data_IF_568188585853
#
_entry.id   IF_568188585853
#
_cell.length_a   1.000
_cell.length_b   1.000
_cell.length_c   1.000
_cell.angle_alpha   90.00
_cell.angle_beta   90.00
_cell.angle_gamma   90.00
#
_symmetry.space_group_name_H-M   'P 1'
#
loop_
_entity.id
_entity.type
_entity.pdbx_description
1 polymer ?
#
# COMPACT_ATOMS: atom_id res chain seq x y z
N UNK A 1 21.75 54.57 1.39
CA UNK A 1 22.34 53.61 0.94
C UNK A 1 22.15 52.33 1.53
N UNK A 2 21.21 52.33 3.03
CA UNK A 2 20.43 51.19 3.38
C UNK A 2 19.22 51.14 3.19
N UNK A 3 18.39 51.91 2.72
CA UNK A 3 16.67 51.77 2.52
C UNK A 3 17.18 51.08 1.24
N UNK A 4 17.71 51.64 -0.03
CA UNK A 4 17.63 51.32 -1.28
C UNK A 4 18.14 49.44 -1.06
N UNK A 5 18.76 48.54 -0.53
CA UNK A 5 19.37 47.68 -0.30
C UNK A 5 17.97 46.70 0.20
N UNK A 6 16.96 47.51 0.51
CA UNK A 6 15.89 46.14 0.98
C UNK A 6 14.90 45.90 -0.05
N UNK A 7 14.93 46.76 -1.20
CA UNK A 7 13.85 46.73 -2.66
C UNK A 7 14.48 45.77 -3.53
N UNK A 8 15.81 45.26 -3.43
CA UNK A 8 16.41 44.47 -3.90
C UNK A 8 16.47 42.81 -3.62
N UNK A 9 15.71 42.82 -2.78
CA UNK A 9 15.52 41.53 -1.84
C UNK A 9 14.11 40.92 -2.12
N UNK A 10 13.55 41.48 -2.74
CA UNK A 10 11.95 41.59 -3.24
C UNK A 10 11.55 41.37 -4.22
N UNK A 11 12.58 40.64 -5.67
CA UNK A 11 12.58 40.33 -6.66
C UNK A 11 12.94 39.04 -7.07
N UNK A 12 13.61 38.42 -5.96
CA UNK A 12 14.32 36.83 -6.18
C UNK A 12 12.52 35.96 -5.77
N UNK A 13 11.64 36.15 -6.08
CA UNK A 13 10.16 35.05 -5.78
C UNK A 13 10.97 34.28 -7.31
N UNK A 14 11.30 33.18 -6.22
CA UNK A 14 11.77 31.95 -7.00
C UNK A 14 10.10 31.69 -7.83
N UNK A 15 10.55 31.30 -9.11
CA UNK A 15 9.53 30.98 -10.23
C UNK A 15 9.12 29.13 -9.56
N UNK A 16 7.70 29.30 -8.51
CA UNK A 16 7.04 27.96 -8.44
C UNK A 16 6.87 27.68 -10.16
N UNK A 17 7.36 26.70 -10.83
CA UNK A 17 5.81 26.13 -11.93
C UNK A 17 5.34 25.90 -11.23
N UNK A 18 4.27 26.53 -11.32
CA UNK A 18 2.94 25.66 -10.80
C UNK A 18 2.17 24.92 -12.46
N UNK A 19 2.48 23.41 -12.05
CA UNK A 19 1.67 22.91 -13.38
C UNK A 19 0.31 23.38 -13.15
N UNK A 20 -0.23 22.81 -14.59
CA UNK A 20 -1.70 23.07 -14.89
C UNK A 20 -2.00 21.70 -14.78
N UNK A 21 -3.47 21.91 -14.60
CA UNK A 21 -4.53 20.62 -14.68
C UNK A 21 -4.11 20.14 -15.96
N UNK A 22 -3.89 20.23 -17.13
CA UNK A 22 -3.77 19.78 -18.25
C UNK A 22 -2.12 19.17 -18.15
N UNK A 23 -1.26 19.60 -17.62
CA UNK A 23 -0.19 18.72 -17.82
C UNK A 23 -0.31 17.81 -16.59
N UNK A 24 -0.89 17.67 -15.30
CA UNK A 24 -1.71 16.84 -14.38
C UNK A 24 -2.21 15.57 -15.29
N UNK A 25 -2.69 16.29 -15.84
CA UNK A 25 -3.74 15.01 -16.70
C UNK A 25 -3.21 13.94 -17.83
N UNK A 26 -2.02 14.97 -18.30
CA UNK A 26 -1.07 14.39 -19.44
C UNK A 26 -0.39 12.97 -18.72
N UNK A 27 0.39 13.78 -17.75
CA UNK A 27 1.28 13.03 -16.90
C UNK A 27 0.43 11.49 -16.44
N UNK A 28 -0.58 11.73 -16.16
CA UNK A 28 -1.16 10.56 -15.08
C UNK A 28 -1.67 9.71 -16.41
N UNK A 29 -2.00 10.10 -17.60
CA UNK A 29 -2.31 9.23 -18.97
C UNK A 29 -1.00 8.73 -19.48
N UNK A 30 0.09 9.65 -19.26
CA UNK A 30 1.44 8.96 -19.66
C UNK A 30 1.90 7.73 -18.89
N UNK A 31 1.23 7.95 -17.47
CA UNK A 31 1.58 6.62 -15.95
C UNK A 31 0.89 5.46 -17.09
N UNK A 32 -0.44 5.95 -16.87
CA UNK A 32 -1.58 4.55 -17.42
C UNK A 32 -0.84 3.63 -18.52
N UNK A 33 -0.46 4.35 -19.61
CA UNK A 33 -0.05 3.87 -20.80
C UNK A 33 1.29 3.06 -20.62
N UNK A 34 2.08 3.28 -19.85
CA UNK A 34 3.15 2.83 -18.95
C UNK A 34 2.86 1.63 -18.12
N UNK A 35 1.85 1.35 -17.14
CA UNK A 35 1.68 0.43 -16.98
C UNK A 35 0.60 -0.46 -17.68
N UNK A 36 -0.17 -0.16 -18.62
CA UNK A 36 -0.48 -0.89 -19.99
C UNK A 36 0.36 -1.68 -20.86
N UNK A 37 1.46 -0.64 -21.20
CA UNK A 37 2.30 -1.69 -21.76
C UNK A 37 3.08 -2.28 -20.71
N UNK A 38 3.39 -2.60 -19.70
CA UNK A 38 4.30 -3.39 -18.83
C UNK A 38 3.23 -4.79 -18.97
N UNK A 39 1.95 -4.93 -18.81
CA UNK A 39 0.99 -5.51 -18.90
C UNK A 39 0.72 -6.47 -19.98
N UNK A 40 0.95 -5.98 -21.20
CA UNK A 40 1.16 -6.40 -22.29
C UNK A 40 2.48 -7.16 -22.36
N UNK A 41 3.49 -6.68 -21.66
CA UNK A 41 4.75 -7.49 -21.64
C UNK A 41 4.71 -8.52 -20.70
N UNK A 42 4.34 -8.88 -19.65
CA UNK A 42 4.12 -9.66 -18.79
C UNK A 42 3.27 -10.56 -19.49
N UNK A 43 2.02 -10.41 -20.04
CA UNK A 43 1.12 -11.09 -21.06
C UNK A 43 2.18 -11.89 -21.74
N UNK A 44 3.28 -11.16 -22.85
CA UNK A 44 3.71 -12.11 -23.88
C UNK A 44 4.75 -12.82 -23.09
N UNK A 45 4.92 -12.65 -22.23
CA UNK A 45 6.50 -13.73 -21.06
C UNK A 45 5.88 -14.53 -20.86
N UNK A 46 4.49 -14.46 -20.60
CA UNK A 46 3.43 -15.41 -20.03
C UNK A 46 2.97 -16.90 -21.41
N UNK A 47 2.56 -16.27 -22.05
CA UNK A 47 2.46 -16.78 -23.82
C UNK A 47 3.95 -17.19 -23.85
N UNK A 48 5.24 -16.93 -23.99
CA UNK A 48 6.21 -17.95 -23.73
C UNK A 48 6.57 -18.77 -22.86
N UNK A 49 6.43 -18.07 -21.58
CA UNK A 49 6.84 -19.47 -20.67
C UNK A 49 5.99 -20.79 -20.50
N UNK A 50 4.40 -20.67 -20.89
CA UNK A 50 3.58 -21.63 -21.16
C UNK A 50 3.45 -22.17 -22.38
N UNK A 51 4.01 -22.22 -23.63
CA UNK A 51 3.81 -22.23 -24.67
C UNK A 51 3.28 -23.76 -25.13
N UNK A 52 3.79 -24.79 -24.20
CA UNK A 52 3.34 -25.57 -24.84
C UNK A 52 2.07 -26.36 -24.14
N UNK A 53 1.21 -25.54 -23.05
CA UNK A 53 0.50 -25.89 -21.87
C UNK A 53 -0.37 -24.93 -23.28
N UNK A 54 -1.30 -25.62 -23.80
CA UNK A 54 -2.42 -24.67 -24.52
C UNK A 54 -3.83 -24.59 -23.81
N UNK A 55 -4.13 -25.38 -22.69
CA UNK A 55 -5.32 -25.38 -22.05
C UNK A 55 -5.21 -23.80 -20.69
N UNK A 56 -3.85 -23.66 -20.60
CA UNK A 56 -3.51 -22.58 -19.76
C UNK A 56 -3.56 -21.41 -20.33
N UNK A 57 -3.23 -21.20 -21.79
CA UNK A 57 -3.08 -20.07 -23.16
C UNK A 57 -4.22 -19.75 -23.07
N UNK A 58 -5.02 -21.00 -23.79
CA UNK A 58 -6.73 -20.50 -23.57
C UNK A 58 -7.30 -19.64 -22.77
N UNK A 59 -7.32 -20.30 -21.35
CA UNK A 59 -7.86 -19.89 -20.28
C UNK A 59 -7.00 -18.44 -19.80
N UNK A 60 -5.61 -18.27 -19.84
CA UNK A 60 -4.92 -17.08 -19.58
C UNK A 60 -5.96 -16.05 -21.38
N UNK A 61 -6.35 -16.06 -21.93
CA UNK A 61 -6.34 -15.33 -23.10
C UNK A 61 -7.96 -15.12 -22.46
N UNK A 62 -8.91 -15.76 -21.92
CA UNK A 62 -10.41 -15.66 -21.33
C UNK A 62 -10.53 -14.90 -20.64
N UNK A 63 -9.68 -15.15 -19.31
CA UNK A 63 -9.11 -14.74 -18.23
C UNK A 63 -9.01 -12.73 -18.55
N UNK A 64 -8.10 -12.40 -19.55
CA UNK A 64 -7.70 -11.30 -20.02
C UNK A 64 -8.20 -10.47 -20.52
N UNK A 65 -9.30 -11.26 -21.67
CA UNK A 65 -10.27 -10.25 -22.12
C UNK A 65 -11.29 -9.85 -21.30
N UNK A 66 -11.68 -10.46 -20.15
CA UNK A 66 -12.85 -10.54 -19.20
C UNK A 66 -12.25 -9.57 -18.33
N UNK A 67 -11.50 -9.71 -17.52
CA UNK A 67 -10.52 -8.68 -16.97
C UNK A 67 -10.13 -7.12 -17.88
N UNK A 68 -10.35 -7.16 -18.97
CA UNK A 68 -10.12 -5.97 -19.66
C UNK A 68 -11.76 -5.30 -19.69
N UNK A 69 -12.54 -5.91 -19.40
CA UNK A 69 -13.71 -5.47 -19.50
C UNK A 69 -14.73 -5.58 -18.05
N UNK A 70 -13.79 -5.80 -17.39
CA UNK A 70 -14.35 -5.88 -15.95
C UNK A 70 -13.82 -4.34 -15.67
N UNK A 71 -12.34 -3.82 -15.70
CA UNK A 71 -11.44 -2.69 -15.67
C UNK A 71 -12.28 -1.56 -16.49
N UNK A 72 -12.58 -1.59 -17.38
CA UNK A 72 -13.30 -0.57 -18.08
C UNK A 72 -15.04 -0.67 -17.37
N UNK A 73 -15.76 -1.61 -16.28
CA UNK A 73 -17.11 -1.47 -15.80
C UNK A 73 -16.75 -1.03 -15.19
N UNK A 74 -15.64 -1.31 -13.96
CA UNK A 74 -14.47 -0.45 -12.76
C UNK A 74 -14.85 0.62 -12.74
N UNK A 75 -14.09 1.28 -14.11
CA UNK A 75 -13.65 2.98 -14.36
C UNK A 75 -15.69 3.46 -14.55
N UNK A 76 -16.15 2.53 -15.18
CA UNK A 76 -17.71 3.32 -15.39
C UNK A 76 -18.53 3.27 -14.06
N UNK A 77 -18.61 2.56 -12.85
CA UNK A 77 -18.79 2.36 -11.35
C UNK A 77 -18.14 3.47 -10.87
N UNK A 78 -17.03 3.86 -10.77
CA UNK A 78 -16.27 4.78 -9.96
C UNK A 78 -16.72 5.89 -10.45
N UNK A 79 -16.97 6.00 -11.63
CA UNK A 79 -17.14 7.84 -12.32
C UNK A 79 -18.59 7.22 -12.68
N UNK A 80 -20.03 7.09 -12.76
CA UNK A 80 -20.83 7.15 -13.44
C UNK A 80 -20.98 8.06 -14.52
N UNK A 81 -21.76 8.00 -15.47
CA UNK A 81 -22.36 8.69 -16.43
C UNK A 81 -22.99 9.88 -15.72
N UNK A 82 -22.49 11.41 -16.10
CA UNK A 82 -23.20 12.54 -15.37
C UNK A 82 -23.21 13.89 -15.84
N UNK A 83 -24.13 14.88 -15.76
CA UNK A 83 -23.89 15.94 -16.43
C UNK A 83 -22.90 16.44 -16.48
N UNK A 84 -22.45 17.00 -17.74
CA UNK A 84 -21.09 17.58 -18.23
C UNK A 84 -20.42 18.74 -16.88
N UNK A 85 -18.99 18.90 -16.79
CA UNK A 85 -18.69 19.08 -15.79
C UNK A 85 -19.16 18.80 -14.47
N UNK A 86 -19.57 17.72 -14.10
CA UNK A 86 -20.00 17.45 -12.79
C UNK A 86 -19.01 16.99 -12.15
N UNK A 87 -17.77 16.44 -12.27
CA UNK A 87 -16.69 15.67 -11.75
C UNK A 87 -15.51 16.84 -11.93
N UNK A 88 -15.50 17.73 -12.83
CA UNK A 88 -14.65 19.20 -13.13
C UNK A 88 -13.52 18.85 -14.24
N UNK A 89 -12.57 19.45 -14.03
CA UNK A 89 -11.11 19.53 -14.75
C UNK A 89 -10.09 18.17 -14.13
N UNK A 90 -10.49 17.58 -13.54
CA UNK A 90 -9.68 16.56 -12.31
C UNK A 90 -9.66 15.46 -12.53
N UNK A 91 -11.48 15.36 -13.32
CA UNK A 91 -11.47 13.76 -14.19
C UNK A 91 -10.95 13.34 -14.83
N UNK A 92 -10.09 13.66 -15.89
CA UNK A 92 -9.11 12.89 -16.72
C UNK A 92 -7.99 12.10 -15.89
N UNK A 93 -7.58 12.86 -15.09
CA UNK A 93 -6.34 12.62 -13.84
C UNK A 93 -6.76 11.51 -13.05
N UNK A 94 -7.94 11.30 -12.14
CA UNK A 94 -8.74 10.51 -11.54
C UNK A 94 -8.68 9.38 -11.98
N UNK A 95 -9.88 9.23 -13.82
CA UNK A 95 -9.56 8.25 -14.33
C UNK A 95 -8.21 7.46 -14.48
N UNK A 96 -7.10 7.98 -14.91
CA UNK A 96 -6.04 7.72 -15.64
C UNK A 96 -5.75 7.09 -14.36
N UNK A 97 -4.86 7.40 -13.46
CA UNK A 97 -4.68 6.85 -11.49
C UNK A 97 -5.18 5.75 -11.43
N UNK A 98 -6.81 5.83 -11.89
CA UNK A 98 -7.57 4.49 -11.26
C UNK A 98 -7.38 3.35 -12.46
N UNK A 99 -7.52 3.65 -13.82
CA UNK A 99 -7.19 2.53 -14.46
C UNK A 99 -5.27 2.23 -14.27
N UNK A 100 -4.46 3.18 -13.38
CA UNK A 100 -3.61 2.53 -13.72
C UNK A 100 -2.93 1.57 -12.76
N UNK A 101 -3.95 1.94 -11.62
CA UNK A 101 -4.23 1.16 -10.10
C UNK A 101 -4.12 -0.13 -10.49
N UNK A 102 -5.63 -0.45 -11.36
CA UNK A 102 -6.31 -1.46 -11.62
C UNK A 102 -5.32 -2.65 -12.49
N UNK A 103 -4.32 -1.72 -13.26
CA UNK A 103 -3.58 -2.41 -14.44
C UNK A 103 -2.48 -2.98 -13.76
N UNK A 104 -1.77 -2.46 -12.50
CA UNK A 104 -0.52 -2.38 -11.77
C UNK A 104 -1.13 -3.49 -11.24
N UNK A 105 -2.33 -4.00 -10.35
CA UNK A 105 -3.29 -5.30 -9.94
C UNK A 105 -3.39 -6.27 -10.58
N UNK A 106 -3.65 -6.00 -11.67
CA UNK A 106 -3.24 -7.30 -12.74
C UNK A 106 -2.02 -7.66 -13.25
N UNK A 107 -1.29 -6.84 -13.68
CA UNK A 107 0.26 -7.22 -13.25
C UNK A 107 0.97 -7.85 -12.22
N UNK A 108 0.80 -7.66 -11.36
CA UNK A 108 0.89 -8.59 -9.58
C UNK A 108 0.21 -9.76 -9.47
N UNK A 109 -1.25 -9.84 -9.95
CA UNK A 109 -1.72 -11.05 -10.77
C UNK A 109 -0.87 -12.03 -11.30
N UNK A 110 -0.85 -11.27 -12.15
CA UNK A 110 0.15 -12.34 -13.57
C UNK A 110 1.15 -12.57 -13.23
N UNK A 111 1.82 -11.61 -12.17
CA UNK A 111 3.33 -12.09 -12.14
C UNK A 111 3.82 -13.62 -11.85
N UNK A 112 2.61 -14.05 -10.31
CA UNK A 112 3.07 -14.92 -9.68
C UNK A 112 3.02 -16.21 -11.26
N UNK A 113 2.35 -16.21 -12.17
CA UNK A 113 2.86 -17.24 -13.25
C UNK A 113 4.29 -17.06 -13.72
N UNK A 114 4.66 -15.79 -14.02
CA UNK A 114 6.21 -15.41 -14.39
C UNK A 114 6.85 -16.09 -13.63
N UNK A 115 7.07 -16.06 -12.16
CA UNK A 115 7.99 -16.10 -11.27
C UNK A 115 8.07 -17.36 -10.67
N UNK A 116 6.66 -18.08 -10.63
CA UNK A 116 6.17 -19.38 -10.40
C UNK A 116 5.99 -19.39 -8.37
N UNK A 117 6.00 -20.20 -8.22
CA UNK A 117 6.39 -20.97 -6.85
C UNK A 117 7.19 -22.12 -5.70
N UNK A 118 7.56 -21.77 -5.21
CA UNK A 118 8.93 -22.49 -4.32
C UNK A 118 8.16 -23.95 -4.15
N UNK A 119 6.67 -23.36 -3.46
CA UNK A 119 6.13 -25.28 -3.09
C UNK A 119 5.03 -25.10 -3.74
N UNK A 120 5.01 -26.84 -4.17
CA UNK A 120 3.93 -26.86 -5.11
C UNK A 120 2.59 -27.26 -4.18
N UNK A 121 1.81 -26.25 -3.42
CA UNK A 121 0.77 -26.36 -2.95
C UNK A 121 -0.34 -27.13 -3.47
N UNK A 122 -1.04 -28.04 -3.10
CA UNK A 122 -2.67 -28.89 -3.87
C UNK A 122 -3.14 -27.90 -4.72
N UNK A 123 -3.09 -26.73 -4.04
CA UNK A 123 -3.76 -25.62 -4.38
C UNK A 123 -3.28 -24.34 -5.58
N UNK A 124 -1.81 -24.46 -5.88
CA UNK A 124 -0.87 -23.89 -6.39
C UNK A 124 -1.76 -23.94 -7.67
N UNK A 125 -2.71 -24.69 -8.14
CA UNK A 125 -3.42 -24.69 -9.60
C UNK A 125 -2.27 -25.07 -11.01
N UNK A 126 -2.23 -23.86 -12.21
CA UNK A 126 -1.39 -23.67 -12.84
C UNK A 126 0.02 -22.88 -12.77
N UNK A 127 0.02 -22.52 -11.87
CA UNK A 127 1.87 -21.90 -11.60
C UNK A 127 2.38 -23.13 -11.54
N UNK A 128 3.50 -22.37 -12.27
CA UNK A 128 4.83 -22.95 -12.68
C UNK A 128 5.57 -23.55 -11.19
N UNK A 129 6.43 -24.59 -11.14
CA UNK A 129 7.23 -24.49 -9.69
C UNK A 129 8.39 -23.38 -10.22
N UNK A 130 8.68 -22.36 -9.06
CA UNK A 130 10.23 -21.51 -9.37
C UNK A 130 11.22 -22.15 -10.00
N UNK A 131 12.07 -22.14 -10.82
CA UNK A 131 13.17 -22.14 -11.02
C UNK A 131 14.13 -22.10 -9.50
N UNK A 132 14.84 -22.65 -9.32
CA UNK A 132 15.85 -22.53 -8.28
C UNK A 132 16.92 -21.14 -8.87
N UNK A 133 16.41 -20.38 -8.03
CA UNK A 133 17.04 -18.51 -8.76
C UNK A 133 15.74 -17.95 -9.63
N UNK A 134 15.23 -18.03 -10.54
CA UNK A 134 14.48 -17.24 -10.22
C UNK A 134 14.04 -16.09 -10.12
N UNK A 135 14.17 -15.17 -9.33
CA UNK A 135 13.56 -13.89 -8.86
C UNK A 135 12.76 -13.53 -10.19
N UNK A 136 11.48 -12.82 -9.95
CA UNK A 136 11.09 -12.04 -11.11
C UNK A 136 11.60 -10.72 -11.44
N UNK A 137 11.44 -10.12 -12.85
CA UNK A 137 11.91 -9.23 -13.00
C UNK A 137 11.50 -7.66 -12.31
N UNK A 138 12.56 -6.15 -12.18
CA UNK A 138 12.05 -4.91 -11.27
C UNK A 138 10.81 -4.91 -12.01
N UNK A 139 9.26 -4.74 -11.24
CA UNK A 139 8.37 -3.89 -12.11
C UNK A 139 8.25 -2.58 -11.90
N UNK A 140 7.64 -1.76 -12.06
CA UNK A 140 6.92 -0.57 -11.83
C UNK A 140 6.33 -0.75 -11.03
N UNK A 141 6.85 0.12 -9.31
CA UNK A 141 6.01 0.43 -8.61
C UNK A 141 4.68 0.88 -8.61
N UNK A 142 3.34 0.34 -7.75
CA UNK A 142 2.31 0.85 -7.14
C UNK A 142 2.16 2.12 -6.80
N UNK A 143 1.03 3.19 -8.01
CA UNK A 143 0.87 4.77 -7.45
C UNK A 143 1.68 5.08 -5.77
N UNK A 144 1.21 4.27 -5.17
CA UNK A 144 1.43 4.32 -3.14
C UNK A 144 3.00 3.69 -3.04
N UNK A 145 3.28 2.71 -4.09
CA UNK A 145 4.30 2.07 -3.25
C UNK A 145 5.88 2.96 -3.87
N UNK A 146 6.76 2.36 -2.76
CA UNK A 146 7.87 3.38 -2.97
C UNK A 146 9.06 1.87 -3.31
N UNK A 147 9.70 2.06 -4.40
CA UNK A 147 11.02 1.17 -4.78
C UNK A 147 12.19 2.16 -4.69
N UNK A 148 12.81 0.73 -3.71
CA UNK A 148 14.12 1.39 -3.03
C UNK A 148 15.32 0.22 -3.18
N UNK A 149 16.55 1.07 -3.15
CA UNK A 149 17.38 -0.23 -3.39
C UNK A 149 18.83 -0.18 -2.34
N UNK A 150 18.83 -1.31 -1.33
CA UNK A 150 19.68 -1.54 -0.25
C UNK A 150 20.20 -2.77 0.16
N UNK A 151 20.73 -3.01 1.15
CA UNK A 151 21.16 -4.23 1.43
C UNK A 151 20.41 -4.97 2.87
N UNK A 152 19.81 -6.11 2.90
CA UNK A 152 19.38 -6.45 4.11
C UNK A 152 20.28 -6.59 4.77
N UNK A 153 20.36 -6.46 5.91
CA UNK A 153 21.52 -6.58 6.86
C UNK A 153 20.97 -7.56 8.16
N UNK A 154 19.16 -7.22 8.31
CA UNK A 154 19.07 -8.28 9.74
C UNK A 154 17.29 -8.47 8.77
N UNK A 155 16.94 -10.27 9.63
CA UNK A 155 15.82 -10.29 9.18
C UNK A 155 15.45 -11.21 10.61
N UNK A 156 14.18 -10.55 11.37
CA UNK A 156 13.85 -11.03 12.69
C UNK A 156 12.36 -11.66 12.23
N UNK A 157 12.56 -12.55 13.14
CA UNK A 157 10.77 -13.08 13.44
C UNK A 157 10.02 -12.57 14.30
N UNK A 158 8.87 -11.92 13.75
CA UNK A 158 8.32 -11.43 14.86
C UNK A 158 6.73 -12.31 14.86
N UNK A 159 7.09 -13.78 14.77
CA UNK A 159 5.97 -14.50 14.39
C UNK A 159 5.34 -14.96 13.41
N UNK A 160 5.28 -15.75 12.82
CA UNK A 160 5.36 -16.11 11.51
C UNK A 160 3.62 -16.15 11.11
N UNK A 161 3.34 -15.32 9.74
CA UNK A 161 4.16 -14.92 8.60
C UNK A 161 4.62 -13.45 8.83
N UNK A 162 4.66 -12.95 9.74
CA UNK A 162 5.35 -11.74 10.15
C UNK A 162 6.85 -11.56 10.20
N UNK A 163 8.11 -10.82 9.70
CA UNK A 163 9.22 -10.52 9.79
C UNK A 163 9.12 -8.90 10.12
N UNK A 164 10.42 -8.93 10.58
CA UNK A 164 11.40 -7.86 10.32
C UNK A 164 12.22 -7.25 9.51
N UNK A 165 12.42 -6.85 8.55
CA UNK A 165 13.49 -6.50 7.37
C UNK A 165 14.36 -5.94 7.59
N UNK A 166 15.80 -5.36 8.31
CA UNK A 166 16.14 -4.45 8.30
C UNK A 166 17.12 -4.45 6.92
N UNK A 167 16.95 -2.89 6.11
CA UNK A 167 17.93 -2.37 5.36
C UNK A 167 18.74 -1.54 5.55
N UNK A 168 20.04 -1.93 4.95
CA UNK A 168 20.99 -0.84 5.41
C UNK A 168 20.81 -0.08 3.79
N UNK A 169 20.72 1.29 3.86
CA UNK A 169 21.08 2.14 1.90
C UNK A 169 22.31 2.84 2.24
N UNK A 170 23.61 2.48 1.47
CA UNK A 170 25.07 2.73 2.32
C UNK A 170 24.88 4.25 1.35
N UNK A 171 24.62 4.51 0.54
CA UNK A 171 24.95 6.33 -0.22
C UNK A 171 24.13 7.42 0.48
N UNK A 172 23.15 6.78 1.50
CA UNK A 172 22.51 7.67 2.68
C UNK A 172 22.98 7.31 3.97
N UNK A 173 23.25 6.58 4.04
CA UNK A 173 24.07 6.20 5.53
C UNK A 173 23.02 6.04 6.73
N UNK A 174 22.05 5.36 6.58
CA UNK A 174 20.95 5.04 7.42
C UNK A 174 20.77 3.33 6.92
N UNK A 175 19.75 3.25 8.09
CA UNK A 175 18.88 2.16 8.38
C UNK A 175 17.36 1.76 8.96
N UNK A 176 16.82 1.52 7.58
CA UNK A 176 15.44 1.46 8.25
C UNK A 176 14.40 -0.29 8.18
N UNK A 177 13.96 -0.23 8.82
CA UNK A 177 13.18 -1.85 9.52
C UNK A 177 11.79 -1.44 8.61
N UNK A 178 11.83 -3.02 8.04
CA UNK A 178 10.73 -2.72 7.42
C UNK A 178 9.57 -4.04 7.88
N UNK A 179 7.96 -4.13 8.00
CA UNK A 179 7.27 -5.00 7.85
C UNK A 179 6.79 -5.61 6.75
N UNK A 180 7.65 -7.03 6.97
CA UNK A 180 6.94 -8.29 5.98
C UNK A 180 6.25 -8.88 6.73
N UNK A 181 4.81 -9.35 5.67
CA UNK A 181 4.38 -10.93 5.50
C UNK A 181 4.86 -11.32 4.45
N UNK A 182 5.43 -12.42 4.98
CA UNK A 182 6.23 -13.74 4.40
C UNK A 182 5.13 -14.13 3.07
N UNK A 183 3.87 -14.51 3.12
CA UNK A 183 2.86 -15.44 2.48
C UNK A 183 2.41 -13.93 1.70
N UNK A 184 2.56 -12.79 2.05
CA UNK A 184 1.88 -12.02 1.11
C UNK A 184 2.29 -11.50 -0.15
N UNK A 185 4.05 -11.74 -0.19
CA UNK A 185 4.88 -11.98 -1.47
C UNK A 185 5.16 -13.58 -1.48
N UNK A 186 4.50 -14.46 -1.29
CA UNK A 186 5.15 -15.93 -1.38
C UNK A 186 6.59 -16.29 -0.97
N UNK A 187 7.00 -16.13 -0.14
CA UNK A 187 8.31 -16.15 0.00
C UNK A 187 8.50 -17.18 1.50
N UNK A 188 8.43 -17.80 1.62
CA UNK A 188 9.04 -18.72 2.69
C UNK A 188 10.08 -18.83 3.83
N UNK A 189 10.28 -18.83 4.87
CA UNK A 189 11.23 -18.36 6.18
C UNK A 189 12.69 -18.86 5.70
N UNK A 190 12.67 -19.88 5.36
CA UNK A 190 13.74 -20.51 4.63
C UNK A 190 14.82 -19.32 3.38
N UNK A 191 13.95 -19.47 2.38
CA UNK A 191 14.37 -18.57 1.70
C UNK A 191 14.32 -16.76 1.76
N UNK A 192 13.67 -16.50 2.72
CA UNK A 192 13.94 -14.92 3.22
C UNK A 192 15.38 -15.02 3.70
N UNK A 193 15.48 -16.20 4.90
CA UNK A 193 16.87 -15.62 5.02
C UNK A 193 18.00 -15.86 4.58
N UNK A 194 18.08 -16.60 3.62
CA UNK A 194 19.22 -16.58 2.64
C UNK A 194 19.56 -15.00 1.45
N UNK A 195 18.36 -14.19 2.12
CA UNK A 195 18.72 -12.64 1.60
C UNK A 195 19.71 -11.72 2.42
N UNK A 196 19.46 -12.85 3.43
CA UNK A 196 20.68 -11.83 4.40
C UNK A 196 22.33 -11.60 3.69
N UNK A 197 22.41 -10.11 4.21
CA UNK A 197 23.84 -9.83 3.82
C UNK A 197 23.95 -9.49 1.65
N UNK A 198 23.10 -9.55 1.40
CA UNK A 198 22.59 -9.57 -0.13
C UNK A 198 22.27 -8.00 -0.39
N UNK A 199 22.49 -7.74 -1.40
CA UNK A 199 21.92 -6.06 -2.41
C UNK A 199 20.07 -7.05 -2.57
N UNK A 200 19.19 -6.10 -2.30
CA UNK A 200 17.94 -6.16 -2.80
C UNK A 200 17.02 -5.03 -3.46
N UNK A 201 16.25 -5.12 -3.97
CA UNK A 201 15.06 -3.98 -4.56
C UNK A 201 13.93 -4.38 -3.58
N UNK A 202 13.76 -3.54 -2.82
CA UNK A 202 12.44 -3.59 -1.95
C UNK A 202 11.45 -2.60 -2.45
N UNK A 203 9.95 -3.02 -2.74
CA UNK A 203 8.80 -2.64 -2.97
C UNK A 203 8.14 -2.41 -1.58
N UNK A 204 8.03 -1.06 -1.34
CA UNK A 204 6.91 -0.98 -0.30
C UNK A 204 5.66 0.30 0.15
N UNK A 205 4.81 0.16 0.92
CA UNK A 205 4.02 0.89 1.17
C UNK A 205 4.16 1.75 2.76
N UNK A 206 4.51 3.10 2.33
CA UNK A 206 4.43 4.05 3.59
C UNK A 206 3.43 4.59 4.17
N UNK A 207 3.09 3.86 5.53
CA UNK A 207 1.44 4.41 5.95
C UNK A 207 1.86 4.86 7.45
N UNK A 208 1.23 5.85 8.01
CA UNK A 208 0.82 6.00 9.39
C UNK A 208 0.04 5.30 9.86
N UNK A 209 0.02 4.24 10.88
CA UNK A 209 -0.81 3.35 11.78
C UNK A 209 -0.84 4.58 12.95
N UNK A 210 -2.09 4.14 13.34
CA UNK A 210 -2.32 5.12 14.70
C UNK A 210 -2.46 3.61 15.93
N UNK A 211 -1.69 3.66 16.86
CA UNK A 211 -2.25 2.49 17.90
C UNK A 211 -3.18 3.35 18.91
N UNK A 212 -4.15 2.80 19.69
CA UNK A 212 -4.87 3.11 20.18
C UNK A 212 -4.75 2.52 21.67
N UNK A 213 -4.28 3.31 22.54
CA UNK A 213 -3.79 2.71 24.08
C UNK A 213 -5.07 3.06 24.98
N UNK A 214 -6.34 3.85 24.88
CA UNK A 214 -7.10 4.20 25.90
C UNK A 214 -8.07 4.43 25.18
N UNK A 215 -9.89 4.38 25.66
CA UNK A 215 -10.78 5.14 24.73
C UNK A 215 -11.35 5.49 26.27
N UNK A 216 -11.80 7.02 26.35
CA UNK A 216 -12.41 7.23 27.41
C UNK A 216 -14.57 7.60 27.01
N UNK A 217 -15.13 7.52 27.64
CA UNK A 217 -16.33 8.16 27.50
C UNK A 217 -16.35 8.83 28.38
N UNK A 218 -17.08 9.78 28.98
CA UNK A 218 -17.20 10.90 30.18
C UNK A 218 -15.83 10.70 31.27
N UNK A 219 -15.21 10.77 30.59
CA UNK A 219 -13.82 10.82 32.14
C UNK A 219 -13.50 9.93 32.45
N UNK A 220 -13.90 8.19 32.05
CA UNK A 220 -14.02 6.51 32.31
C UNK A 220 -13.63 6.14 31.38
N UNK A 221 -12.24 4.95 31.21
CA UNK A 221 -11.69 4.31 30.34
C UNK A 221 -12.92 3.42 30.20
N UNK A 222 -13.03 2.51 28.54
CA UNK A 222 -13.85 1.41 28.05
C UNK A 222 -12.91 0.38 28.18
N UNK A 223 -11.60 0.66 28.47
CA UNK A 223 -10.74 -0.71 28.50
C UNK A 223 -10.65 -0.87 29.98
N UNK A 224 -11.14 -0.03 31.29
CA UNK A 224 -10.98 -0.39 32.55
C UNK A 224 -9.35 -0.53 32.75
N UNK A 225 -9.07 -1.69 33.11
CA UNK A 225 -7.69 -2.43 34.17
C UNK A 225 -7.17 -2.56 33.05
N UNK A 226 -7.45 -2.88 31.77
CA UNK A 226 -6.59 -2.64 30.61
C UNK A 226 -5.59 -1.72 29.62
N UNK A 227 -6.16 -0.53 30.71
CA UNK A 227 -5.94 0.76 29.94
C UNK A 227 -3.96 0.61 30.53
N UNK A 228 -3.01 1.19 29.37
CA UNK A 228 -2.09 1.50 30.07
C UNK A 228 -1.92 2.71 30.86
N UNK A 229 -0.52 2.60 31.45
CA UNK A 229 -0.55 4.05 32.24
C UNK A 229 -0.19 4.94 31.74
N UNK A 230 -0.69 6.57 31.76
CA UNK A 230 -1.30 7.57 30.70
C UNK A 230 0.20 8.08 30.19
N UNK A 231 1.03 7.76 29.19
CA UNK A 231 2.39 8.78 28.73
C UNK A 231 2.14 10.20 28.21
N UNK A 232 2.71 11.07 28.55
CA UNK A 232 2.49 12.60 28.16
C UNK A 232 2.70 12.76 26.33
N UNK A 233 3.48 11.83 25.99
CA UNK A 233 3.85 11.37 25.03
C UNK A 233 2.69 11.42 23.84
N UNK A 234 1.57 10.70 24.50
CA UNK A 234 0.50 10.57 23.60
C UNK A 234 -0.44 11.24 22.88
N UNK A 235 -0.77 11.21 21.69
CA UNK A 235 -1.58 11.95 20.98
C UNK A 235 -2.98 12.29 21.66
N UNK A 236 -3.98 13.02 21.56
CA UNK A 236 -5.34 12.92 22.22
C UNK A 236 -5.87 13.59 21.06
N UNK A 237 -6.92 12.71 20.70
CA UNK A 237 -8.50 13.15 20.12
C UNK A 237 -9.59 12.92 20.66
N UNK A 238 -10.60 14.17 20.65
CA UNK A 238 -11.79 13.73 21.21
C UNK A 238 -13.01 13.89 19.87
N UNK A 239 -14.04 13.24 19.49
CA UNK A 239 -14.29 13.40 18.83
C UNK A 239 -15.91 12.66 18.76
N UNK A 240 -16.36 12.18 17.89
CA UNK A 240 -17.69 11.35 17.71
C UNK A 240 -16.83 9.78 17.25
N UNK A 241 -17.42 9.26 18.18
CA UNK A 241 -16.71 7.45 17.99
C UNK A 241 -17.86 6.97 16.66
N UNK A 242 -16.92 6.14 15.69
CA UNK A 242 -17.99 6.00 14.78
C UNK A 242 -17.07 4.12 14.38
N UNK A 243 -18.24 3.73 13.58
CA UNK A 243 -18.02 2.04 12.46
C UNK A 243 -18.04 1.14 13.93
N UNK A 244 -18.09 1.12 15.49
CA UNK A 244 -18.23 0.48 16.47
C UNK A 244 -19.86 -0.02 16.48
N UNK A 245 -20.65 -0.51 14.81
CA UNK A 245 -21.64 -1.12 14.90
C UNK A 245 -21.79 -2.49 15.84
N UNK A 246 -20.73 -3.25 15.63
CA UNK A 246 -21.20 -4.59 16.33
C UNK A 246 -19.36 -4.82 16.78
N UNK A 247 -19.35 -5.89 17.86
CA UNK A 247 -18.20 -6.36 18.49
C UNK A 247 -17.35 -7.33 17.34
N UNK A 248 -16.09 -7.12 17.43
CA UNK A 248 -15.09 -8.24 16.08
C UNK A 248 -15.41 -9.11 16.69
N UNK A 249 -15.53 -10.04 15.77
CA UNK A 249 -16.38 -11.27 15.76
C UNK A 249 -15.11 -12.19 14.91
N UNK A 250 -14.00 -11.97 14.45
CA UNK A 250 -12.67 -12.36 13.90
C UNK A 250 -11.49 -12.27 14.83
N UNK A 251 -10.40 -13.21 14.29
CA UNK A 251 -9.24 -12.93 14.73
C UNK A 251 -8.00 -11.79 14.57
N UNK A 252 -8.93 -10.29 13.70
CA UNK A 252 -8.47 -9.79 13.10
C UNK A 252 -9.33 -8.47 13.53
N UNK A 253 -8.77 -7.38 13.90
CA UNK A 253 -9.26 -6.11 14.05
C UNK A 253 -9.79 -5.52 13.25
N UNK A 254 -10.87 -4.70 13.36
CA UNK A 254 -11.98 -4.17 12.86
C UNK A 254 -11.72 -2.35 12.68
N UNK A 255 -12.09 -2.03 11.62
CA UNK A 255 -11.89 -0.28 11.74
C UNK A 255 -12.82 0.67 12.81
N UNK A 256 -12.15 1.20 13.15
CA UNK A 256 -12.59 2.19 14.47
C UNK A 256 -12.34 3.58 13.81
N UNK A 257 -13.20 4.35 14.21
CA UNK A 257 -12.60 6.29 13.89
C UNK A 257 -13.09 7.24 14.67
N UNK A 258 -12.86 8.07 14.73
CA UNK A 258 -13.12 9.14 15.50
C UNK A 258 -13.00 10.60 15.08
N UNK A 259 -14.31 11.26 14.72
CA UNK A 259 -14.47 12.53 13.80
C UNK A 259 -14.23 13.66 14.53
N UNK A 260 -13.57 14.30 14.68
CA UNK A 260 -13.24 15.81 15.58
C UNK A 260 -14.79 16.89 15.15
N UNK A 261 -14.24 18.13 15.95
CA UNK A 261 -15.26 18.47 15.47
C UNK A 261 -15.34 19.48 13.88
N UNK A 262 -13.26 19.78 13.81
CA UNK A 262 -13.13 20.11 12.60
C UNK A 262 -13.56 19.38 11.49
N UNK A 263 -13.96 18.12 11.49
CA UNK A 263 -14.25 16.91 10.71
C UNK A 263 -13.36 16.34 9.92
N UNK A 264 -12.11 16.60 11.00
CA UNK A 264 -10.62 15.36 10.81
C UNK A 264 -11.13 14.35 11.67
N UNK A 265 -11.10 13.03 10.56
CA UNK A 265 -11.59 11.38 10.60
C UNK A 265 -9.88 10.78 11.13
N UNK A 266 -10.14 10.28 12.24
CA UNK A 266 -8.76 9.29 12.52
C UNK A 266 -8.87 8.14 12.55
N UNK A 267 -8.85 7.09 12.14
CA UNK A 267 -9.06 5.47 12.27
C UNK A 267 -7.84 4.76 12.77
N UNK A 268 -8.32 3.68 13.46
CA UNK A 268 -7.79 2.49 14.14
C UNK A 268 -8.21 1.24 13.67
N UNK A 269 -6.92 0.36 13.77
CA UNK A 269 -7.17 -1.19 14.08
C UNK A 269 -7.56 -1.41 15.08
N UNK A 270 -8.74 -1.96 15.79
CA UNK A 270 -9.06 -2.06 16.96
C UNK A 270 -10.09 -3.21 17.30
N UNK A 271 -9.60 -4.28 18.06
CA UNK A 271 -11.21 -5.37 19.11
C UNK A 271 -11.99 -4.60 19.43
N UNK A 272 -13.05 -4.11 18.67
CA UNK A 272 -14.46 -3.67 19.17
C UNK A 272 -15.06 -4.55 20.31
N UNK A 273 -15.13 -3.56 21.28
CA UNK A 273 -15.75 -4.28 22.91
C UNK A 273 -17.27 -3.98 22.60
N UNK A 274 -18.09 -4.93 23.89
CA UNK A 274 -19.32 -4.22 23.85
C UNK A 274 -19.64 -2.79 24.31
N UNK A 275 -18.75 -2.15 25.15
CA UNK A 275 -18.45 -1.33 25.46
C UNK A 275 -18.53 -0.32 24.58
N UNK A 276 -17.62 -0.14 23.66
CA UNK A 276 -17.37 0.53 22.14
C UNK A 276 -18.85 0.80 21.06
N UNK A 277 -19.52 -0.42 21.59
CA UNK A 277 -20.75 -0.82 20.60
C UNK A 277 -22.02 0.21 21.48
N UNK A 278 -21.36 0.16 22.99
CA UNK A 278 -22.85 1.07 23.11
C UNK A 278 -22.55 2.70 23.48
N UNK A 279 -21.67 2.80 22.71
CA UNK A 279 -21.15 4.25 23.00
C UNK A 279 -21.01 4.90 21.15
N UNK A 280 -21.49 4.07 20.53
CA UNK A 280 -20.86 4.55 18.87
C UNK A 280 -21.60 5.87 18.72
N UNK A 281 -21.52 6.63 18.04
CA UNK A 281 -21.79 8.06 17.95
C UNK A 281 -22.21 8.95 19.16
N UNK A 282 -20.97 8.24 20.08
CA UNK A 282 -20.96 9.55 21.09
C UNK A 282 -19.56 10.27 21.02
N UNK A 283 -19.50 11.56 21.70
CA UNK A 283 -18.59 11.62 22.03
C UNK A 283 -17.48 11.04 22.79
N UNK A 284 -16.30 10.74 22.56
CA UNK A 284 -15.19 9.84 23.01
C UNK A 284 -13.49 10.66 23.30
N UNK A 285 -12.93 10.37 24.00
CA UNK A 285 -11.73 10.87 23.66
C UNK A 285 -10.61 9.76 23.89
N UNK A 286 -9.90 9.47 22.85
CA UNK A 286 -8.86 8.72 22.21
C UNK A 286 -7.72 9.03 22.77
N UNK A 287 -6.58 7.94 23.56
CA UNK A 287 -5.20 8.78 23.30
C UNK A 287 -4.48 7.33 22.86
N UNK A 288 -3.52 7.82 21.98
CA UNK A 288 -3.12 7.04 20.50
C UNK A 288 -1.53 7.52 20.50
N UNK A 289 -0.68 7.02 20.11
CA UNK A 289 0.49 7.27 19.04
C UNK A 289 0.31 7.06 17.62
N UNK A 290 0.94 7.75 17.17
CA UNK A 290 0.88 7.40 15.31
C UNK A 290 2.44 6.93 15.05
N UNK A 291 2.37 5.53 14.60
CA UNK A 291 3.63 5.30 13.79
C UNK A 291 4.14 5.36 12.25
N UNK A 292 5.45 5.60 11.89
CA UNK A 292 5.48 5.24 10.17
C UNK A 292 5.73 3.88 10.05
N UNK A 293 5.03 3.43 9.38
CA UNK A 293 5.29 1.67 9.24
C UNK A 293 6.01 1.53 8.00
N UNK A 294 6.73 0.86 7.38
CA UNK A 294 7.16 0.53 6.28
C UNK A 294 6.73 -0.60 5.70
N UNK A 295 5.58 -1.22 5.07
CA UNK A 295 5.15 -2.57 4.78
C UNK A 295 5.45 -3.13 3.27
N UNK A 296 6.54 -4.16 3.36
CA UNK A 296 6.62 -4.66 1.98
C UNK A 296 5.85 -5.34 1.53
N UNK A 297 5.48 -4.69 -0.13
CA UNK A 297 4.92 -5.73 -1.00
C UNK A 297 5.61 -6.10 -1.46
N UNK A 298 6.81 -6.35 -2.30
CA UNK A 298 7.25 -6.81 -2.73
C UNK A 298 9.05 -7.18 -2.37
N UNK A 299 9.38 -8.13 -2.45
CA UNK A 299 11.41 -8.34 -2.22
C UNK A 299 12.38 -9.04 -3.21
N UNK A 300 12.76 -8.50 -3.92
CA UNK A 300 13.71 -9.29 -4.75
C UNK A 300 15.47 -8.47 -4.63
N UNK A 301 16.09 -10.16 -3.97
CA UNK A 301 17.68 -10.01 -3.93
C UNK A 301 18.15 -9.76 -5.06
N UNK A 302 19.20 -9.50 -4.92
CA UNK A 302 19.99 -9.09 -6.92
C UNK A 302 20.87 -10.34 -6.57
N UNK A 303 20.92 -11.19 -7.59
CA UNK A 303 22.09 -12.15 -7.95
C UNK A 303 23.68 -11.19 -8.03
N UNK A 304 24.29 -12.11 -6.81
CA UNK A 304 25.52 -11.61 -7.15
C UNK A 304 26.64 -12.53 -8.43
#
# INVERSE_FOLDING_TARGET
MRILLFLLISLISLGGFAQTQLDLNKEAHDSFLKADKELNQVYQKLLTIYKEDTAFIKNLKASQRIWITFRDAELKMKYPDREPGYYGSIHPLCQANYLEYLTRERIRTLQLWVDGMTEQDECGGSVRAAEAGSQGEDREPGHAENREFGRIMRIEDSGYPMFVVTVEFPERNYEVDFDLNAESIGVDAAKLNTFKGKYAVIYYLSEIENNMFDILYKGKSLLGEYAPEKDPSWKIITGTLGRCTATTAGDLPDLVTVTDKEGIEVAFDYFITPEMVAVNGKEVTIFYDSRGVQKITYLRAVKE
#
